data_IF_933401909509
#
_entry.id   IF_933401909509
#
_cell.length_a   1.000
_cell.length_b   1.000
_cell.length_c   1.000
_cell.angle_alpha   90.00
_cell.angle_beta   90.00
_cell.angle_gamma   90.00
#
_symmetry.space_group_name_H-M   'P 1'
#
loop_
_entity.id
_entity.type
_entity.pdbx_description
1 polymer ?
#
# COMPACT_ATOMS: atom_id res chain seq x y z
N UNK A 1 60.27 -16.13 10.31
CA UNK A 1 59.59 -15.82 9.42
C UNK A 1 58.03 -15.82 9.50
N UNK A 2 57.65 -17.65 8.98
CA UNK A 2 56.18 -17.99 9.19
C UNK A 2 55.09 -18.07 10.38
N UNK A 3 55.98 -17.96 11.69
CA UNK A 3 55.06 -17.18 13.19
C UNK A 3 54.72 -15.84 12.37
N UNK A 4 55.33 -14.79 12.14
CA UNK A 4 55.14 -13.06 12.05
C UNK A 4 53.86 -13.33 10.80
N UNK A 5 54.14 -14.02 9.76
CA UNK A 5 52.92 -14.25 9.09
C UNK A 5 51.70 -14.71 9.09
N UNK A 6 51.35 -15.41 9.87
CA UNK A 6 50.29 -15.87 11.07
C UNK A 6 49.84 -15.02 12.02
N UNK A 7 50.60 -14.32 12.53
CA UNK A 7 50.40 -13.05 13.59
C UNK A 7 49.93 -11.82 12.78
N UNK A 8 50.28 -11.71 11.81
CA UNK A 8 49.72 -10.47 10.75
C UNK A 8 48.57 -10.69 9.93
N UNK A 9 48.16 -12.40 9.50
CA UNK A 9 46.86 -12.79 8.93
C UNK A 9 45.79 -12.63 10.38
N UNK A 10 46.04 -12.98 11.28
CA UNK A 10 45.09 -13.13 12.26
C UNK A 10 44.84 -12.05 12.67
N UNK A 11 45.72 -10.42 12.88
CA UNK A 11 45.25 -9.06 13.33
C UNK A 11 44.86 -8.83 11.98
N UNK A 12 44.78 -9.05 10.57
CA UNK A 12 44.15 -8.72 9.21
C UNK A 12 42.38 -9.73 9.48
N UNK A 13 42.23 -10.43 10.24
CA UNK A 13 41.14 -11.31 9.63
C UNK A 13 40.31 -10.95 11.34
N UNK A 14 40.92 -10.73 12.71
CA UNK A 14 40.23 -9.91 13.39
C UNK A 14 39.72 -8.15 13.19
N UNK A 15 40.42 -7.45 11.94
CA UNK A 15 39.99 -6.30 11.39
C UNK A 15 38.80 -6.15 10.60
N UNK A 16 38.84 -7.73 9.37
CA UNK A 16 37.73 -7.70 8.92
C UNK A 16 36.75 -8.03 9.50
N UNK A 17 36.49 -8.81 10.36
CA UNK A 17 35.17 -9.29 10.80
C UNK A 17 34.73 -7.82 12.09
N UNK A 18 35.38 -7.19 12.28
CA UNK A 18 35.68 -6.05 13.28
C UNK A 18 34.19 -5.06 12.33
N UNK A 19 35.37 -4.60 10.73
CA UNK A 19 34.79 -3.98 9.99
C UNK A 19 33.13 -4.17 9.57
N UNK A 20 32.92 -5.55 9.40
CA UNK A 20 31.85 -6.63 8.90
C UNK A 20 30.62 -6.10 9.75
N UNK A 21 30.97 -6.51 11.14
CA UNK A 21 29.94 -6.25 11.51
C UNK A 21 29.05 -5.11 11.99
N UNK A 22 30.46 -4.12 12.16
CA UNK A 22 29.74 -2.59 12.06
C UNK A 22 29.26 -1.93 10.57
N UNK A 23 29.60 -2.69 9.72
CA UNK A 23 28.80 -2.10 8.21
C UNK A 23 27.15 -2.85 8.49
N UNK A 24 27.41 -4.18 9.12
CA UNK A 24 25.98 -5.01 9.52
C UNK A 24 25.06 -4.31 9.73
N UNK A 25 25.67 -3.99 11.20
CA UNK A 25 24.80 -3.05 12.26
C UNK A 25 24.30 -2.07 11.69
N UNK A 26 24.95 -1.18 10.98
CA UNK A 26 24.56 0.51 9.97
C UNK A 26 23.32 -0.23 8.99
N UNK A 27 23.90 -1.28 8.10
CA UNK A 27 22.80 -1.65 7.27
C UNK A 27 21.32 -2.06 7.64
N UNK A 28 21.54 -2.95 9.05
CA UNK A 28 20.35 -3.17 9.56
C UNK A 28 19.58 -2.06 10.04
N UNK A 29 20.08 -1.10 10.61
CA UNK A 29 19.57 0.03 11.23
C UNK A 29 18.88 0.99 10.29
N UNK A 30 19.64 1.20 9.35
CA UNK A 30 18.83 2.17 8.02
C UNK A 30 17.91 0.87 6.84
N UNK A 31 17.93 -0.02 7.38
CA UNK A 31 16.97 -0.91 6.86
C UNK A 31 15.74 -1.42 7.54
N UNK A 32 15.56 -1.06 8.75
CA UNK A 32 14.59 -0.50 9.90
C UNK A 32 14.00 0.76 9.52
N UNK A 33 14.74 1.92 9.28
CA UNK A 33 14.39 3.27 9.46
C UNK A 33 13.23 3.23 7.97
N UNK A 34 14.06 2.38 6.29
CA UNK A 34 13.20 1.94 5.17
C UNK A 34 11.93 1.61 5.09
N UNK A 35 12.17 0.60 6.25
CA UNK A 35 10.95 -0.73 6.45
C UNK A 35 10.03 0.22 7.13
N UNK A 36 10.16 0.96 8.43
CA UNK A 36 9.16 1.98 9.30
C UNK A 36 8.36 2.71 8.31
N UNK A 37 9.63 3.72 7.23
CA UNK A 37 8.56 4.68 6.55
C UNK A 37 8.08 3.76 5.52
N UNK A 38 7.91 2.88 4.84
CA UNK A 38 7.15 2.14 4.13
C UNK A 38 6.19 1.90 4.55
N UNK A 39 6.18 1.03 5.89
CA UNK A 39 4.80 0.60 6.76
C UNK A 39 3.94 1.61 7.04
N UNK A 40 4.72 2.96 7.59
CA UNK A 40 3.96 4.12 7.64
C UNK A 40 2.49 4.63 6.22
N UNK A 41 3.55 4.75 5.27
CA UNK A 41 3.07 5.20 3.77
C UNK A 41 1.86 3.90 3.52
N UNK A 42 2.03 2.38 3.43
CA UNK A 42 0.96 1.62 3.61
C UNK A 42 -0.13 2.22 4.31
N UNK A 43 0.28 2.36 5.53
CA UNK A 43 -1.30 2.80 6.75
C UNK A 43 -1.96 4.00 6.03
N UNK A 44 -0.79 4.79 5.88
CA UNK A 44 -1.93 5.70 5.72
C UNK A 44 -2.91 5.74 4.25
N UNK A 45 -2.10 5.35 3.37
CA UNK A 45 -2.78 4.80 2.04
C UNK A 45 -4.35 3.74 2.19
N UNK A 46 -4.10 2.87 3.11
CA UNK A 46 -5.02 2.07 3.30
C UNK A 46 -6.00 2.97 4.36
N UNK A 47 -5.87 3.65 5.39
CA UNK A 47 -6.94 4.40 5.74
C UNK A 47 -7.31 5.94 4.85
N UNK A 48 -6.59 6.41 4.29
CA UNK A 48 -7.45 6.99 3.22
C UNK A 48 -7.93 5.94 2.36
N UNK A 49 -8.08 4.78 1.39
CA UNK A 49 -8.66 4.44 0.96
C UNK A 49 -10.05 3.64 1.47
N UNK A 50 -9.80 3.29 3.00
CA UNK A 50 -10.79 2.95 3.87
C UNK A 50 -11.75 4.42 3.77
N UNK A 51 -11.18 5.57 4.06
CA UNK A 51 -12.45 6.73 4.18
C UNK A 51 -13.19 6.99 2.76
N UNK A 52 -12.07 6.78 1.05
CA UNK A 52 -12.63 7.27 0.28
C UNK A 52 -13.62 5.96 -0.36
N UNK A 53 -13.70 4.84 0.17
CA UNK A 53 -14.63 3.81 -0.07
C UNK A 53 -16.06 4.46 0.73
N UNK A 54 -16.08 4.86 2.22
CA UNK A 54 -17.07 5.22 2.89
C UNK A 54 -17.95 6.32 1.95
N UNK A 55 -17.15 7.74 1.76
CA UNK A 55 -17.08 8.63 1.11
C UNK A 55 -18.07 8.02 -0.34
N UNK A 56 -17.20 6.93 -1.29
CA UNK A 56 -18.15 6.74 -2.42
C UNK A 56 -19.33 6.08 -1.94
N UNK A 57 -19.76 5.19 -1.30
CA UNK A 57 -20.44 4.36 -0.60
C UNK A 57 -21.71 5.44 0.02
N UNK A 58 -21.83 6.47 0.62
CA UNK A 58 -22.23 8.07 0.58
C UNK A 58 -22.82 8.19 -0.27
N UNK A 59 -22.05 8.98 -1.27
CA UNK A 59 -22.22 9.23 -2.62
C UNK A 59 -23.28 8.73 -3.42
N UNK A 60 -23.24 7.20 -3.45
CA UNK A 60 -24.01 6.04 -3.94
C UNK A 60 -25.27 6.04 -3.52
N UNK A 61 -25.56 6.17 -2.19
CA UNK A 61 -26.56 5.81 -1.66
C UNK A 61 -27.71 6.02 -1.73
N UNK A 62 -28.66 5.73 -2.37
CA UNK A 62 -29.92 6.05 -2.89
C UNK A 62 -30.84 7.47 -2.13
N UNK A 63 -30.57 7.47 -0.62
CA UNK A 63 -31.08 8.65 -0.13
C UNK A 63 -30.49 9.68 -0.72
N UNK A 64 -29.05 9.83 -0.92
CA UNK A 64 -28.49 10.76 -1.98
C UNK A 64 -28.64 11.10 -3.10
N UNK A 65 -28.65 9.92 -3.67
CA UNK A 65 -28.91 10.16 -5.47
C UNK A 65 -30.31 10.71 -5.52
N UNK A 66 -31.38 10.03 -4.75
CA UNK A 66 -32.61 10.67 -4.50
C UNK A 66 -32.89 12.49 -4.28
N UNK A 67 -31.69 12.86 -3.67
CA UNK A 67 -31.51 13.65 -3.50
C UNK A 67 -31.67 15.00 -4.37
N UNK A 68 -30.42 14.38 -4.90
CA UNK A 68 -29.83 15.29 -6.21
C UNK A 68 -30.92 15.38 -7.22
N UNK A 69 -31.67 13.76 -7.75
CA UNK A 69 -32.06 13.83 -8.61
C UNK A 69 -33.63 14.69 -8.88
N UNK A 70 -34.05 14.78 -7.51
CA UNK A 70 -35.02 15.83 -7.41
C UNK A 70 -34.73 17.28 -7.53
N UNK A 71 -33.54 17.71 -6.85
CA UNK A 71 -32.94 19.10 -7.25
C UNK A 71 -32.90 19.04 -8.70
N UNK A 72 -32.19 18.33 -9.00
CA UNK A 72 -32.17 18.19 -10.83
C UNK A 72 -33.62 17.86 -11.82
N UNK A 73 -34.72 18.29 -11.03
CA UNK A 73 -35.89 18.12 -11.46
C UNK A 73 -36.88 16.73 -12.26
N UNK A 74 -35.65 15.39 -11.83
CA UNK A 74 -35.92 13.97 -12.19
C UNK A 74 -36.62 13.41 -11.44
N UNK A 75 -37.70 12.85 -12.16
CA UNK A 75 -38.49 11.84 -11.29
C UNK A 75 -38.62 10.57 -11.01
N UNK A 76 -39.06 9.72 -9.92
CA UNK A 76 -39.08 8.28 -10.53
C UNK A 76 -40.07 7.76 -12.31
N UNK A 77 -39.16 7.27 -13.00
CA UNK A 77 -39.87 6.80 -14.05
C UNK A 77 -41.46 5.68 -13.34
N UNK A 78 -42.26 5.21 -14.86
CA UNK A 78 -43.58 4.32 -14.34
C UNK A 78 -43.09 3.47 -15.12
N UNK A 79 -43.87 2.18 -14.15
CA UNK A 79 -43.46 1.17 -14.30
C UNK A 79 -43.57 0.38 -16.54
N UNK A 80 -43.95 1.43 -17.07
CA UNK A 80 -44.07 1.43 -18.67
C UNK A 80 -43.35 1.69 -18.77
N UNK A 81 -42.43 2.52 -18.70
CA UNK A 81 -41.28 3.41 -18.88
C UNK A 81 -39.62 2.23 -18.86
N UNK A 82 -39.94 1.26 -17.96
CA UNK A 82 -38.71 0.76 -17.86
C UNK A 82 -38.52 -0.71 -18.51
N UNK A 83 -36.58 -0.34 -19.54
CA UNK A 83 -36.31 -1.67 -19.94
C UNK A 83 -35.11 -2.12 -19.31
N UNK A 84 -35.65 -3.54 -19.05
CA UNK A 84 -34.46 -4.39 -18.70
C UNK A 84 -33.47 -4.47 -19.91
N UNK A 85 -32.24 -4.76 -19.67
CA UNK A 85 -30.84 -5.12 -20.92
C UNK A 85 -30.55 -6.59 -20.05
N UNK A 86 -31.10 -7.72 -20.84
CA UNK A 86 -29.97 -8.65 -20.14
C UNK A 86 -28.60 -8.66 -20.57
N UNK A 87 -27.86 -8.28 -19.03
CA UNK A 87 -26.62 -8.25 -19.38
C UNK A 87 -25.89 -9.36 -19.84
N UNK A 88 -25.45 -9.43 -21.77
CA UNK A 88 -24.07 -10.50 -22.40
C UNK A 88 -22.71 -10.04 -21.18
N UNK A 89 -23.06 -10.77 -20.32
CA UNK A 89 -21.51 -11.11 -19.63
C UNK A 89 -20.33 -11.56 -20.76
N UNK A 90 -19.46 -10.12 -21.13
CA UNK A 90 -18.02 -10.49 -21.89
C UNK A 90 -17.51 -11.71 -20.81
N UNK A 91 -17.00 -12.10 -21.02
CA UNK A 91 -15.95 -12.96 -19.91
C UNK A 91 -14.80 -12.41 -20.64
N UNK A 92 -14.28 -11.32 -20.09
CA UNK A 92 -12.78 -11.04 -21.32
C UNK A 92 -11.70 -11.73 -20.43
N UNK A 93 -11.15 -12.53 -20.72
CA UNK A 93 -10.02 -13.21 -20.40
C UNK A 93 -8.59 -12.40 -20.28
#
# INVERSE_FOLDING_TARGET
MRFFLFALAALGTLSWTGLRVVRARHQAVALGYEIAKETDRQRALTEELRRLRIDRAALLSPAALEHVAKEAGLRVPQPDQVVVLAEEVTDGR
#
